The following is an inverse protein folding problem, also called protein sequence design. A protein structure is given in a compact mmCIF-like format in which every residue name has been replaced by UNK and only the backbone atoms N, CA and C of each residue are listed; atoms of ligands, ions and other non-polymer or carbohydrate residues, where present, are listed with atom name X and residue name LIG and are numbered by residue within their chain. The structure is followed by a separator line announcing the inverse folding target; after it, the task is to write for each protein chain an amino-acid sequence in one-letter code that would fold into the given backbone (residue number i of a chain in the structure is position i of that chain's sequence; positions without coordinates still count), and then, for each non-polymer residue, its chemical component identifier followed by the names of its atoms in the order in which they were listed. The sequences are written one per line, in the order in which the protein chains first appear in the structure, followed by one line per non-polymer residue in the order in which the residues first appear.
data_IF_913653419606
#
_entry.id   IF_913653419606
#
_cell.length_a   1.000
_cell.length_b   1.000
_cell.length_c   1.000
_cell.angle_alpha   90.00
_cell.angle_beta   90.00
_cell.angle_gamma   90.00
#
_symmetry.space_group_name_H-M   'P 1'
#
loop_
_entity.id
_entity.type
_entity.pdbx_description
1 polymer ?
#
# COMPACT_ATOMS: atom_id res chain seq x y z
N UNK A 1 6.61 -12.73 -21.76
CA UNK A 1 5.45 -13.76 -20.67
C UNK A 1 6.42 -12.91 -19.21
N UNK A 2 5.91 -11.67 -18.74
CA UNK A 2 6.93 -11.43 -17.95
C UNK A 2 6.32 -11.69 -16.38
N UNK A 3 6.75 -12.46 -15.22
CA UNK A 3 6.37 -12.56 -14.51
C UNK A 3 6.41 -10.98 -13.59
N UNK A 4 4.75 -11.14 -12.65
CA UNK A 4 5.16 -10.04 -11.91
C UNK A 4 5.99 -9.90 -10.81
N UNK A 5 6.96 -9.33 -10.92
CA UNK A 5 7.92 -9.12 -9.42
C UNK A 5 6.90 -8.55 -8.40
N UNK A 6 6.94 -9.86 -7.52
CA UNK A 6 6.02 -9.87 -6.13
C UNK A 6 7.33 -9.25 -5.16
N UNK A 7 7.89 -7.94 -4.48
CA UNK A 7 9.01 -8.22 -3.42
C UNK A 7 8.63 -9.17 -2.54
N UNK A 8 9.22 -10.26 -1.64
CA UNK A 8 9.11 -10.69 -1.04
C UNK A 8 8.64 -10.20 0.01
N UNK A 9 8.38 -8.93 0.75
CA UNK A 9 7.79 -7.91 1.64
C UNK A 9 6.96 -7.59 1.38
N UNK A 10 5.77 -7.93 -0.09
CA UNK A 10 4.40 -7.53 -0.42
C UNK A 10 3.39 -8.09 0.47
N UNK A 11 2.98 -7.91 1.95
CA UNK A 11 1.61 -8.59 2.94
C UNK A 11 0.39 -7.90 2.64
N UNK A 12 0.03 -8.74 0.91
CA UNK A 12 -1.53 -8.01 0.33
C UNK A 12 -2.70 -8.98 1.35
N UNK A 13 -3.05 -8.60 2.53
CA UNK A 13 -3.80 -9.16 3.39
C UNK A 13 -5.07 -9.61 2.36
N UNK A 14 -5.98 -10.65 2.44
CA UNK A 14 -7.28 -10.43 1.96
C UNK A 14 -8.20 -9.29 2.28
N UNK A 15 -8.09 -8.74 3.65
CA UNK A 15 -8.92 -7.63 4.28
C UNK A 15 -8.37 -6.26 3.12
N UNK A 16 -7.16 -5.96 3.40
CA UNK A 16 -5.89 -4.90 2.02
C UNK A 16 -6.62 -4.59 0.68
N UNK A 17 -6.44 -6.28 -0.23
CA UNK A 17 -6.72 -6.48 -1.18
C UNK A 17 -8.68 -5.78 -1.17
N UNK A 18 -9.62 -6.18 -0.40
CA UNK A 18 -11.00 -6.23 -0.55
C UNK A 18 -11.10 -4.41 -0.19
N UNK A 19 -10.46 -4.14 0.06
CA UNK A 19 -9.95 -2.33 0.66
C UNK A 19 -9.91 -1.57 -1.21
N UNK A 20 -8.74 -2.38 -1.54
CA UNK A 20 -8.15 -1.84 -2.37
C UNK A 20 -9.29 -1.95 -3.35
N UNK A 21 -10.02 -2.93 -3.97
CA UNK A 21 -10.41 -3.24 -4.37
C UNK A 21 -11.94 -2.62 -4.53
N UNK A 22 -12.49 -2.15 -3.54
CA UNK A 22 -13.42 -1.43 -3.41
C UNK A 22 -13.02 0.40 -3.23
N UNK A 23 -12.00 0.46 -4.17
CA UNK A 23 -11.92 2.23 -3.91
C UNK A 23 -11.53 2.86 -2.47
N UNK A 24 -11.40 2.27 -1.81
CA UNK A 24 -11.29 2.80 -0.09
C UNK A 24 -10.54 3.18 -0.38
N UNK A 25 -9.95 4.37 0.35
CA UNK A 25 -8.89 5.06 0.86
C UNK A 25 -7.88 3.73 1.68
N UNK A 26 -6.79 3.92 1.58
CA UNK A 26 -6.03 2.69 1.89
C UNK A 26 -4.16 4.01 2.31
N UNK A 27 -3.81 3.54 3.59
CA UNK A 27 -2.19 4.00 3.78
C UNK A 27 -1.21 2.74 2.64
N UNK A 28 -0.48 3.15 1.50
CA UNK A 28 0.35 2.52 0.94
C UNK A 28 1.58 2.12 1.82
N UNK A 29 1.71 2.72 3.25
CA UNK A 29 3.25 2.09 4.19
C UNK A 29 1.75 0.50 4.31
N UNK A 30 1.10 0.64 4.81
CA UNK A 30 0.01 -1.18 5.28
C UNK A 30 0.55 -1.91 3.74
N UNK A 31 1.03 -1.68 2.97
CA UNK A 31 1.47 -2.73 1.97
C UNK A 31 2.43 -3.32 2.08
N UNK A 32 3.61 -2.20 2.58
CA UNK A 32 5.33 -3.05 2.87
C UNK A 32 5.01 -3.74 4.38
N UNK A 33 4.64 -3.28 5.49
CA UNK A 33 4.04 -3.82 7.06
C UNK A 33 3.81 -5.33 6.40
N UNK A 34 4.40 -6.07 7.20
CA UNK A 34 4.22 -7.40 7.76
C UNK A 34 2.67 -7.67 8.52
N UNK A 35 1.77 -7.88 7.38
CA UNK A 35 0.55 -8.47 7.95
C UNK A 35 0.59 -8.43 9.62
N UNK A 36 -0.05 -7.56 10.86
CA UNK A 36 -0.50 -8.29 12.21
C UNK A 36 -0.99 -9.47 11.83
N UNK A 37 -0.67 -10.75 12.09
CA UNK A 37 -1.07 -12.06 12.66
C UNK A 37 -2.55 -11.04 13.97
N UNK A 38 -3.54 -11.78 13.83
CA UNK A 38 -4.64 -10.80 14.22
C UNK A 38 -4.45 -11.52 15.90
N UNK A 39 -3.65 -10.55 16.32
CA UNK A 39 -3.82 -10.73 17.58
C UNK A 39 -5.38 -9.49 18.06
N UNK A 40 -5.99 -9.99 17.74
CA UNK A 40 -7.22 -9.52 18.21
C UNK A 40 -7.35 -9.71 20.22
N UNK A 41 -6.83 -8.99 21.23
CA UNK A 41 -6.70 -9.26 22.30
C UNK A 41 -8.02 -8.60 22.34
N UNK A 42 -9.11 -9.56 22.45
CA UNK A 42 -9.99 -8.73 23.07
C UNK A 42 -10.15 -9.02 24.49
N UNK A 43 -10.13 -7.41 25.01
CA UNK A 43 -10.54 -7.56 26.49
C UNK A 43 -11.96 -7.23 26.50
N UNK A 44 -12.26 -8.60 26.58
CA UNK A 44 -14.07 -8.39 27.15
C UNK A 44 -14.43 -7.42 28.84
N UNK A 45 -14.19 -6.42 28.47
CA UNK A 45 -14.49 -5.50 29.90
C UNK A 45 -16.05 -5.25 29.44
N UNK A 46 -17.11 -5.21 30.28
CA UNK A 46 -18.81 -5.00 29.91
C UNK A 46 -18.90 -3.83 29.63
N UNK A 47 -19.80 -3.99 28.45
CA UNK A 47 -20.68 -3.14 27.71
C UNK A 47 -20.46 -2.13 27.24
N UNK A 48 -19.10 -1.85 26.79
CA UNK A 48 -18.44 -0.85 25.65
C UNK A 48 -17.33 -1.63 24.98
N UNK A 49 -17.66 -2.07 23.96
CA UNK A 49 -16.42 -2.28 23.08
C UNK A 49 -15.91 -1.08 22.16
N UNK A 50 -15.23 -0.50 23.23
CA UNK A 50 -14.60 0.82 22.03
C UNK A 50 -13.06 0.52 21.43
N UNK A 51 -13.26 0.08 20.21
CA UNK A 51 -12.05 -0.33 19.51
C UNK A 51 -11.26 0.95 18.98
N UNK A 52 -10.34 0.88 20.59
CA UNK A 52 -9.74 2.09 20.38
C UNK A 52 -8.35 1.37 19.09
N UNK A 53 -8.91 1.73 17.57
CA UNK A 53 -7.72 1.46 16.59
C UNK A 53 -6.69 2.51 17.06
N UNK A 54 -5.35 1.89 17.80
CA UNK A 54 -4.46 2.61 18.11
C UNK A 54 -3.99 2.73 16.79
N UNK A 55 -3.62 3.46 15.87
CA UNK A 55 -2.86 3.57 14.47
C UNK A 55 -1.93 2.75 14.50
N UNK A 56 -1.53 2.15 14.02
CA UNK A 56 0.16 1.66 14.12
C UNK A 56 0.87 2.23 14.22
N UNK A 57 1.93 2.81 14.76
CA UNK A 57 2.81 4.00 14.17
C UNK A 57 3.84 3.87 13.63
N UNK A 58 3.50 2.56 12.96
CA UNK A 58 4.60 2.78 11.20
C UNK A 58 3.56 3.25 10.48
N UNK A 59 2.20 3.48 10.99
CA UNK A 59 1.38 3.83 9.44
C UNK A 59 1.71 5.35 9.33
N UNK A 60 2.10 6.51 10.41
CA UNK A 60 2.49 7.89 10.50
C UNK A 60 3.66 8.02 9.02
N UNK A 61 4.84 7.41 9.33
CA UNK A 61 5.80 7.79 8.36
C UNK A 61 5.58 7.61 7.26
N UNK A 62 6.27 8.77 6.35
CA UNK A 62 6.31 9.16 4.71
C UNK A 62 7.31 8.05 4.34
N UNK A 63 6.90 7.55 3.13
CA UNK A 63 7.45 6.60 2.15
C UNK A 63 8.66 7.54 1.18
N UNK A 64 9.74 7.09 1.37
CA UNK A 64 10.60 7.64 0.64
C UNK A 64 10.42 6.96 -0.86
N UNK A 65 10.90 7.93 -1.85
CA UNK A 65 10.44 7.22 -3.56
C UNK A 65 10.57 5.95 -3.82
N UNK A 66 11.57 5.23 -3.23
CA UNK A 66 11.71 4.15 -3.16
C UNK A 66 10.53 2.99 -2.60
N UNK A 67 10.26 3.06 -1.76
CA UNK A 67 9.28 2.51 -0.75
C UNK A 67 7.89 2.90 -1.64
N UNK A 68 7.51 4.09 -1.96
CA UNK A 68 6.25 4.34 -2.23
C UNK A 68 6.38 3.17 -4.25
N UNK A 69 7.24 3.54 -5.03
CA UNK A 69 7.46 2.79 -6.22
C UNK A 69 6.90 1.39 -6.23
N UNK A 70 7.71 0.50 -4.92
CA UNK A 70 7.35 -0.70 -4.36
C UNK A 70 6.16 -1.09 -3.91
N UNK A 71 5.82 -0.20 -2.72
CA UNK A 71 3.98 -0.43 -2.57
C UNK A 71 3.33 0.00 -3.56
N UNK A 72 3.73 1.23 -4.51
CA UNK A 72 2.29 1.56 -5.51
C UNK A 72 2.57 0.70 -6.91
N UNK A 73 3.53 -0.16 -6.89
CA UNK A 73 3.35 -1.38 -7.49
C UNK A 73 2.43 -2.71 -7.22
N UNK A 74 2.91 -2.92 -6.03
CA UNK A 74 2.03 -3.71 -5.63
C UNK A 74 0.33 -3.43 -5.83
N UNK A 75 0.03 -2.08 -5.26
CA UNK A 75 -1.47 -1.70 -5.51
C UNK A 75 -1.38 -1.93 -6.57
N UNK A 76 -0.93 -1.52 -7.76
CA UNK A 76 -1.56 -1.67 -8.79
C UNK A 76 -1.69 -3.11 -9.51
N UNK A 77 -1.06 -4.02 -9.26
CA UNK A 77 -0.50 -5.31 -9.53
C UNK A 77 -2.18 -6.00 -8.89
N UNK A 78 -2.73 -5.43 -7.78
CA UNK A 78 -3.72 -6.17 -7.07
C UNK A 78 -4.46 -5.69 -8.12
N UNK A 79 -4.95 -4.16 -8.54
CA UNK A 79 -6.09 -3.81 -9.18
C UNK A 79 -6.13 -4.52 -10.61
N UNK A 80 -4.98 -4.38 -11.25
CA UNK A 80 -4.68 -4.64 -12.75
C UNK A 80 -4.84 -6.61 -12.58
N UNK A 81 -4.92 -6.96 -11.32
CA UNK A 81 -5.51 -8.49 -11.03
C UNK A 81 -6.77 -8.66 -11.21
N UNK A 82 -7.89 -7.78 -11.25
CA UNK A 82 -9.25 -7.15 -11.64
C UNK A 82 -9.47 -6.77 -12.58
N UNK A 83 -9.01 -5.33 -13.07
CA UNK A 83 -8.53 -4.43 -14.20
C UNK A 83 -7.47 -4.35 -14.55
N UNK A 84 -7.47 -4.96 -15.83
CA UNK A 84 -6.02 -5.60 -16.72
C UNK A 84 -6.12 -4.07 -17.39
N UNK A 85 -7.11 -3.97 -17.97
CA UNK A 85 -7.23 -2.42 -18.91
C UNK A 85 -6.88 -0.92 -17.97
N UNK A 86 -6.78 -1.31 -16.77
CA UNK A 86 -6.13 0.02 -15.94
C UNK A 86 -4.64 0.01 -15.73
N UNK A 87 -3.74 -0.66 -16.42
CA UNK A 87 -2.55 -0.95 -16.26
C UNK A 87 -1.77 0.42 -16.47
N UNK A 88 -2.23 0.76 -18.28
CA UNK A 88 -1.63 1.70 -18.65
C UNK A 88 -1.32 2.93 -17.95
N UNK A 89 -2.99 3.36 -17.30
CA UNK A 89 -2.95 4.73 -16.69
C UNK A 89 -2.15 4.85 -15.34
N UNK A 90 -2.07 3.35 -14.74
CA UNK A 90 -1.17 3.11 -13.66
C UNK A 90 0.19 3.02 -13.49
N UNK A 91 0.74 2.57 -14.48
CA UNK A 91 1.97 2.87 -15.24
C UNK A 91 2.66 4.55 -15.77
N UNK A 92 1.71 4.42 -16.33
CA UNK A 92 1.87 6.59 -16.45
C UNK A 92 2.11 7.00 -15.55
N UNK A 93 1.52 6.91 -14.41
CA UNK A 93 1.04 7.48 -12.98
C UNK A 93 2.81 7.27 -12.63
N UNK A 94 2.89 6.02 -12.06
CA UNK A 94 4.03 5.81 -11.96
C UNK A 94 5.69 6.18 -12.85
N UNK A 95 5.50 6.08 -14.07
CA UNK A 95 6.66 7.01 -14.69
C UNK A 95 6.89 8.21 -14.20
N UNK A 96 5.42 9.45 -14.08
CA UNK A 96 5.51 10.19 -14.03
C UNK A 96 5.91 10.88 -12.67
N UNK A 97 5.64 10.02 -11.48
CA UNK A 97 6.07 10.35 -10.62
C UNK A 97 8.10 9.95 -10.00
N UNK A 98 8.17 9.33 -10.79
CA UNK A 98 9.52 8.85 -11.16
C UNK A 98 10.18 9.93 -11.80
N UNK A 99 10.09 10.15 -12.47
CA UNK A 99 10.76 12.08 -13.38
C UNK A 99 10.57 12.91 -13.04
N UNK A 100 9.31 13.20 -11.97
CA UNK A 100 8.81 14.35 -11.49
C UNK A 100 9.84 14.07 -10.13
N UNK A 101 10.33 13.27 -9.54
CA UNK A 101 11.28 13.14 -8.37
C UNK A 101 12.89 13.26 -8.46
N UNK A 102 13.31 12.71 -9.73
CA UNK A 102 14.47 12.95 -10.25
C UNK A 102 14.45 14.45 -10.73
N UNK A 103 13.70 15.26 -11.62
CA UNK A 103 13.69 16.34 -12.00
C UNK A 103 13.95 17.25 -10.58
N UNK A 104 13.17 16.83 -9.20
CA UNK A 104 13.44 17.65 -8.09
C UNK A 104 14.58 17.33 -7.60
N UNK A 105 15.30 15.81 -7.45
CA UNK A 105 16.33 16.06 -6.40
C UNK A 105 18.04 16.82 -7.99
N UNK A 106 17.49 16.98 -9.31
CA UNK A 106 18.68 17.47 -10.21
C UNK A 106 18.13 19.17 -10.18
N UNK A 107 17.13 19.43 -9.70
CA UNK A 107 16.87 20.90 -9.49
C UNK A 107 17.35 21.63 -8.39
N UNK A 108 17.85 21.00 -7.38
CA UNK A 108 18.46 21.46 -5.33
C UNK A 108 19.62 21.71 -6.13
N UNK A 109 20.20 22.88 -5.88
CA UNK A 109 22.07 22.89 -6.48
C UNK A 109 22.66 22.85 -5.10
#
# INVERSE_FOLDING_TARGET
MGRSYIPQAANVTTRLRSKILQGKDINLVSIMLPSPECDSSVVSGGNIAAVFKSADPRLIGDLSIGQFMVAFGVYRDVICAVYPDRRQELDTYMALIGELHLKHILSVP
#
